data_IF_616673516520
#
_entry.id   IF_616673516520
#
_cell.length_a   1.000
_cell.length_b   1.000
_cell.length_c   1.000
_cell.angle_alpha   90.00
_cell.angle_beta   90.00
_cell.angle_gamma   90.00
#
_symmetry.space_group_name_H-M   'P 1'
#
loop_
_entity.id
_entity.type
_entity.pdbx_description
1 polymer ?
#
# COMPACT_ATOMS: atom_id res chain seq x y z
N UNK A 1 -10.61 -9.00 -21.41
CA UNK A 1 -10.58 -9.25 -20.09
C UNK A 1 -9.42 -9.27 -19.29
N UNK A 2 -9.31 -7.40 -18.34
CA UNK A 2 -8.85 -7.52 -17.93
C UNK A 2 -7.91 -8.19 -16.63
N UNK A 3 -6.85 -9.17 -17.34
CA UNK A 3 -6.46 -10.02 -16.28
C UNK A 3 -6.16 -9.82 -14.52
N UNK A 4 -7.06 -10.20 -14.09
CA UNK A 4 -7.39 -10.44 -12.01
C UNK A 4 -6.23 -10.40 -11.91
N UNK A 5 -5.55 -9.35 -11.04
CA UNK A 5 -4.20 -9.80 -10.08
C UNK A 5 -4.15 -9.44 -8.92
N UNK A 6 -3.72 -10.14 -8.17
CA UNK A 6 -3.38 -10.29 -6.27
C UNK A 6 -2.23 -10.65 -6.00
N UNK A 7 -1.75 -9.47 -5.04
CA UNK A 7 -0.51 -9.31 -4.34
C UNK A 7 -1.23 -9.99 -2.99
N UNK A 8 -0.39 -11.66 -2.17
CA UNK A 8 -0.31 -11.87 -1.06
C UNK A 8 0.58 -11.71 -0.33
N UNK A 9 0.65 -10.85 0.98
CA UNK A 9 2.02 -10.61 1.62
C UNK A 9 1.57 -10.96 3.42
N UNK A 10 2.97 -11.88 4.01
CA UNK A 10 2.95 -12.42 4.92
C UNK A 10 3.13 -11.04 5.85
N UNK A 11 2.67 -10.58 6.54
CA UNK A 11 2.44 -9.27 7.10
C UNK A 11 3.46 -9.67 8.21
N UNK A 12 3.93 -10.68 9.10
CA UNK A 12 4.86 -10.94 9.82
C UNK A 12 6.05 -10.98 9.18
N UNK A 13 5.95 -11.76 8.19
CA UNK A 13 7.60 -11.53 7.72
C UNK A 13 7.52 -10.10 7.26
N UNK A 14 7.23 -9.72 6.72
CA UNK A 14 7.73 -7.87 6.12
C UNK A 14 7.87 -7.11 7.31
N UNK A 15 6.87 -7.38 8.33
CA UNK A 15 7.28 -6.59 10.02
C UNK A 15 8.62 -6.62 10.50
N UNK A 16 8.98 -8.04 10.45
CA UNK A 16 10.72 -8.20 10.75
C UNK A 16 11.19 -7.72 9.44
N UNK A 17 11.07 -8.19 8.57
CA UNK A 17 12.30 -7.68 7.52
C UNK A 17 12.35 -6.55 7.40
N UNK A 18 12.14 -5.63 7.13
CA UNK A 18 11.67 -4.14 7.23
C UNK A 18 11.56 -3.18 8.35
N UNK A 19 13.19 -2.78 8.32
CA UNK A 19 14.17 -1.61 9.45
C UNK A 19 12.88 -0.84 10.29
N UNK A 20 12.09 -0.21 9.19
CA UNK A 20 11.52 0.63 9.66
C UNK A 20 10.15 0.53 10.57
N UNK A 21 10.34 -0.32 10.09
CA UNK A 21 8.86 -1.00 11.64
C UNK A 21 9.67 -1.43 13.55
N UNK A 22 10.97 -1.63 13.19
CA UNK A 22 11.15 -1.71 14.30
C UNK A 22 11.26 -0.84 15.48
N UNK A 23 10.60 0.45 15.49
CA UNK A 23 10.00 1.54 16.57
C UNK A 23 8.73 0.74 16.61
N UNK A 24 8.09 0.52 16.01
CA UNK A 24 6.68 0.28 16.23
C UNK A 24 6.48 -0.78 16.95
N UNK A 25 7.40 -1.89 16.32
CA UNK A 25 7.64 -2.98 17.14
C UNK A 25 7.99 -3.28 18.52
N UNK A 26 8.83 -2.12 18.70
CA UNK A 26 9.55 -2.00 20.46
C UNK A 26 7.92 -1.45 21.04
N UNK A 27 7.31 -0.49 20.60
CA UNK A 27 6.17 -0.10 21.07
C UNK A 27 4.92 -1.20 21.62
N UNK A 28 4.40 -1.40 20.49
CA UNK A 28 3.42 -3.16 20.29
C UNK A 28 3.28 -3.71 18.70
N UNK A 29 2.97 -4.86 18.36
CA UNK A 29 2.73 -5.19 17.45
C UNK A 29 1.62 -4.68 17.11
N UNK A 30 0.55 -4.28 17.70
CA UNK A 30 -0.88 -4.01 17.11
C UNK A 30 -0.13 -2.28 16.52
N UNK A 31 0.67 -1.60 17.07
CA UNK A 31 1.18 -0.30 16.33
C UNK A 31 1.61 -0.39 15.06
N UNK A 32 2.61 -1.50 14.88
CA UNK A 32 3.55 -1.99 14.28
C UNK A 32 2.57 -2.81 12.53
N UNK A 33 1.37 -3.42 13.08
CA UNK A 33 0.09 -4.27 12.12
C UNK A 33 -0.79 -2.85 11.77
N UNK A 34 -0.66 -1.66 12.01
CA UNK A 34 -1.15 -0.58 11.85
C UNK A 34 -0.60 0.23 10.49
N UNK A 35 0.79 0.60 11.12
CA UNK A 35 1.94 0.98 10.20
C UNK A 35 1.83 0.31 8.89
N UNK A 36 2.29 -1.34 8.79
CA UNK A 36 2.20 -1.86 7.38
C UNK A 36 1.00 -1.68 7.13
N UNK A 37 -0.49 -2.05 7.42
CA UNK A 37 -1.51 -1.48 6.67
C UNK A 37 -1.67 -0.89 6.12
N UNK A 38 -1.44 0.79 6.82
CA UNK A 38 -1.32 1.74 5.76
C UNK A 38 -0.86 2.00 4.80
N UNK A 39 0.76 1.61 5.30
CA UNK A 39 1.30 1.49 4.10
C UNK A 39 1.10 0.75 2.75
N UNK A 40 0.73 -0.49 3.16
CA UNK A 40 0.40 -1.41 2.27
C UNK A 40 -0.72 -1.63 1.40
N UNK A 41 -2.04 -0.54 2.44
CA UNK A 41 -3.06 0.09 1.64
C UNK A 41 -2.45 1.10 0.40
N UNK A 42 -1.86 2.54 0.78
CA UNK A 42 -1.13 2.69 -0.28
C UNK A 42 -0.44 2.19 -1.37
N UNK A 43 0.23 1.88 -1.24
CA UNK A 43 1.18 0.67 -2.01
C UNK A 43 -0.18 0.09 -3.16
N UNK A 44 -1.12 -0.57 -2.46
CA UNK A 44 -2.22 -1.77 -3.06
C UNK A 44 -2.70 -0.23 -4.17
N UNK A 45 -2.63 1.25 -4.17
CA UNK A 45 -4.03 1.95 -4.51
C UNK A 45 -2.75 2.32 -5.76
N UNK A 46 -1.02 2.85 -5.13
CA UNK A 46 -0.27 3.27 -6.52
C UNK A 46 -0.17 1.92 -7.15
N UNK A 47 -0.24 0.80 -7.29
CA UNK A 47 -0.03 -0.31 -8.07
C UNK A 47 -1.54 -0.10 -8.90
N UNK A 48 -3.05 -0.19 -8.38
CA UNK A 48 -3.80 -0.60 -8.74
C UNK A 48 -4.10 -2.18 -9.08
N UNK A 49 -3.58 -2.66 -7.72
CA UNK A 49 -3.69 -3.84 -7.79
C UNK A 49 -3.90 -4.67 -6.26
N UNK A 50 -4.96 -5.58 -6.64
CA UNK A 50 -5.62 -6.15 -4.98
C UNK A 50 -4.64 -6.50 -3.78
N UNK A 51 -4.90 -6.46 -2.86
CA UNK A 51 -3.84 -7.05 -1.86
C UNK A 51 -4.44 -7.50 -0.66
N UNK A 52 -3.55 -8.80 -0.63
CA UNK A 52 -3.74 -9.68 0.84
C UNK A 52 -2.98 -9.62 1.76
N UNK A 53 -3.22 -8.60 3.07
CA UNK A 53 -2.56 -9.24 3.57
C UNK A 53 -2.79 -9.97 4.89
N UNK A 54 -1.69 -10.81 5.38
CA UNK A 54 -2.28 -11.95 6.01
C UNK A 54 -1.36 -12.01 7.41
N UNK A 55 -1.98 -11.64 8.41
CA UNK A 55 -1.01 -12.41 9.63
C UNK A 55 -1.96 -13.35 10.36
N UNK A 56 -0.72 -13.81 11.08
CA UNK A 56 -0.97 -15.46 11.78
C UNK A 56 -1.28 -14.40 13.35
N UNK A 57 -2.87 -15.31 13.72
CA UNK A 57 -3.70 -15.45 14.75
C UNK A 57 -2.81 -15.60 15.93
N UNK A 58 -1.27 -15.96 16.28
CA UNK A 58 -1.09 -16.99 17.39
C UNK A 58 -0.03 -15.48 18.14
N UNK A 59 -0.13 -14.29 17.74
CA UNK A 59 -0.15 -13.12 18.17
C UNK A 59 -0.94 -12.45 18.89
N UNK A 60 -2.02 -12.88 18.53
CA UNK A 60 -3.56 -12.10 18.91
C UNK A 60 -4.55 -12.72 19.31
N UNK A 61 -5.46 -12.25 20.70
CA UNK A 61 -6.72 -12.86 20.77
C UNK A 61 -7.70 -13.01 19.85
N UNK A 62 -7.40 -12.65 18.47
CA UNK A 62 -8.63 -13.20 18.00
C UNK A 62 -9.00 -13.70 16.91
N UNK A 63 -10.34 -14.52 16.65
CA UNK A 63 -10.97 -15.76 16.51
C UNK A 63 -10.49 -15.39 14.27
N UNK A 64 -9.91 -15.42 13.61
CA UNK A 64 -10.04 -15.61 12.45
C UNK A 64 -11.59 -14.66 11.68
N UNK A 65 -10.35 -12.88 11.45
CA UNK A 65 -11.20 -11.92 10.92
C UNK A 65 -10.69 -12.06 9.63
N UNK A 66 -12.15 -11.29 8.49
CA UNK A 66 -11.31 -10.39 7.13
C UNK A 66 -11.98 -9.86 7.58
N UNK A 67 -11.29 -8.44 7.09
CA UNK A 67 -11.63 -6.54 7.30
C UNK A 67 -11.30 -6.09 6.14
N UNK A 68 -12.10 -5.40 5.23
CA UNK A 68 -11.12 -4.33 4.21
C UNK A 68 -10.84 -3.03 4.78
N UNK A 69 -9.46 -2.64 5.50
CA UNK A 69 -9.03 -1.80 5.96
C UNK A 69 -7.99 -0.93 5.28
N UNK A 70 -8.15 0.10 4.62
CA UNK A 70 -7.54 1.27 3.54
C UNK A 70 -7.71 0.93 1.72
N UNK A 71 -8.43 0.00 1.87
CA UNK A 71 -8.93 -0.90 0.33
C UNK A 71 -7.86 -1.96 0.06
N UNK A 72 -7.09 -2.69 1.51
CA UNK A 72 -6.95 -4.00 1.12
C UNK A 72 -7.81 -4.36 2.21
N UNK A 73 -7.64 -6.09 1.58
CA UNK A 73 -8.34 -7.30 2.41
C UNK A 73 -6.92 -7.82 3.32
N UNK A 74 -7.18 -6.93 4.86
CA UNK A 74 -6.55 -8.02 6.38
C UNK A 74 -7.13 -9.09 7.05
N UNK A 75 -6.46 -10.40 6.46
CA UNK A 75 -6.35 -11.26 7.24
C UNK A 75 -5.84 -11.58 8.59
N UNK A 76 -6.54 -11.95 10.29
CA UNK A 76 -6.10 -12.72 10.74
C UNK A 76 -6.45 -14.14 10.84
N UNK A 77 -5.63 -15.18 11.02
CA UNK A 77 -5.75 -15.70 10.55
C UNK A 77 -6.95 -16.79 11.87
N UNK A 78 -6.95 -17.80 11.60
CA UNK A 78 -7.89 -18.33 12.81
C UNK A 78 -6.70 -18.89 13.92
N UNK A 79 -7.01 -19.51 15.31
CA UNK A 79 -6.63 -19.84 16.11
C UNK A 79 -6.55 -21.70 15.72
N UNK A 80 -4.78 -22.07 15.82
CA UNK A 80 -4.50 -23.02 15.17
C UNK A 80 -4.06 -23.28 13.38
N UNK A 81 -3.91 -22.15 13.11
CA UNK A 81 -4.02 -22.01 11.47
C UNK A 81 -2.76 -21.07 11.17
N UNK A 82 -1.39 -21.22 10.37
CA UNK A 82 -0.77 -20.28 9.96
C UNK A 82 -0.71 -19.55 9.14
N UNK A 83 -0.12 -18.40 9.17
CA UNK A 83 -0.38 -17.27 7.81
C UNK A 83 0.35 -18.32 6.59
N UNK A 84 1.15 -19.40 6.65
CA UNK A 84 2.07 -20.31 5.53
C UNK A 84 0.49 -21.32 5.01
N UNK A 85 0.08 -21.60 5.91
CA UNK A 85 -1.42 -22.70 5.49
C UNK A 85 -2.40 -21.88 5.08
N UNK A 86 -2.78 -20.42 5.74
CA UNK A 86 -3.66 -19.64 5.20
C UNK A 86 -3.13 -19.52 3.52
N UNK A 87 -2.29 -18.68 3.17
CA UNK A 87 -1.66 -18.78 2.18
C UNK A 87 -1.47 -19.89 0.94
N UNK A 88 -1.08 -20.89 1.41
CA UNK A 88 -0.79 -22.19 1.13
C UNK A 88 -2.84 -22.68 0.39
N UNK A 89 -3.64 -22.03 0.92
CA UNK A 89 -5.26 -22.65 0.64
C UNK A 89 -6.01 -21.55 -0.02
N UNK A 90 -5.41 -20.53 0.17
CA UNK A 90 -5.34 -19.53 -0.65
C UNK A 90 -5.54 -19.49 -2.20
N UNK A 91 -4.12 -20.04 -2.31
CA UNK A 91 -3.49 -20.22 -3.55
C UNK A 91 -4.21 -21.36 -4.19
N UNK A 92 -4.41 -22.24 -3.61
CA UNK A 92 -5.21 -23.72 -4.41
C UNK A 92 -6.47 -23.31 -4.44
N UNK A 93 -7.56 -22.45 -3.54
CA UNK A 93 -8.45 -21.61 -4.18
C UNK A 93 -8.86 -20.89 -5.19
N UNK A 94 -7.77 -20.12 -5.42
CA UNK A 94 -7.35 -18.90 -6.53
C UNK A 94 -7.01 -20.00 -8.20
N UNK A 95 -5.87 -20.91 -7.53
CA UNK A 95 -5.38 -21.77 -8.86
C UNK A 95 -5.03 -20.85 -9.98
N UNK A 96 -5.56 -21.24 -11.16
CA UNK A 96 -4.67 -20.51 -12.26
C UNK A 96 -5.39 -19.16 -12.79
N UNK A 97 -6.73 -19.15 -12.25
CA UNK A 97 -7.25 -17.87 -12.76
C UNK A 97 -7.09 -16.71 -12.54
N UNK A 98 -6.22 -16.36 -11.64
CA UNK A 98 -5.62 -15.13 -11.62
C UNK A 98 -4.19 -14.81 -11.45
N UNK A 99 -3.52 -13.83 -11.71
CA UNK A 99 -2.04 -14.13 -11.78
C UNK A 99 -1.88 -13.24 -10.45
N UNK A 100 -0.86 -14.38 -9.55
CA UNK A 100 -0.79 -14.22 -8.36
C UNK A 100 0.54 -13.54 -8.01
N UNK A 101 0.78 -12.53 -7.04
CA UNK A 101 2.45 -12.73 -6.10
C UNK A 101 2.40 -12.76 -5.07
N UNK A 102 3.10 -13.38 -3.98
CA UNK A 102 3.14 -13.22 -3.06
C UNK A 102 4.56 -12.77 -2.24
N UNK A 103 4.59 -12.13 -1.31
CA UNK A 103 5.82 -11.37 -0.89
C UNK A 103 5.40 -12.49 0.76
N UNK A 104 7.04 -12.85 1.05
CA UNK A 104 7.34 -13.53 1.59
C UNK A 104 9.27 -13.95 1.32
N UNK A 105 10.21 -14.24 2.46
CA UNK A 105 11.13 -15.07 2.81
C UNK A 105 10.93 -15.85 2.78
N UNK A 106 10.25 -16.90 3.41
CA UNK A 106 10.07 -17.81 3.39
C UNK A 106 10.04 -19.11 2.67
N UNK A 107 11.08 -19.91 2.55
CA UNK A 107 11.56 -20.27 0.76
C UNK A 107 10.45 -21.63 0.82
N UNK A 108 9.97 -22.64 2.05
CA UNK A 108 8.34 -23.08 1.90
C UNK A 108 7.66 -22.77 1.29
N UNK A 109 6.97 -21.32 1.27
CA UNK A 109 6.20 -20.53 0.24
C UNK A 109 6.33 -20.31 -0.65
N UNK A 110 7.51 -19.74 -1.15
CA UNK A 110 8.21 -19.81 -2.42
C UNK A 110 8.57 -20.87 -3.26
N UNK A 111 8.90 -21.39 -2.62
CA UNK A 111 8.93 -22.84 -3.75
C UNK A 111 7.24 -23.43 -3.91
N UNK A 112 6.45 -23.22 -3.25
CA UNK A 112 5.00 -23.54 -3.44
C UNK A 112 4.04 -22.57 -4.05
N UNK A 113 4.76 -21.02 -3.89
CA UNK A 113 4.08 -20.21 -5.39
C UNK A 113 4.76 -20.62 -6.56
N UNK A 114 5.90 -21.18 -6.89
CA UNK A 114 6.50 -21.04 -8.10
C UNK A 114 6.15 -22.28 -8.21
N UNK A 115 5.48 -23.33 -7.93
CA UNK A 115 5.15 -24.51 -8.58
C UNK A 115 4.07 -24.78 -9.13
N UNK A 116 2.75 -23.27 -8.33
CA UNK A 116 1.41 -23.04 -8.52
C UNK A 116 2.17 -22.34 -9.70
N UNK A 117 3.01 -21.65 -10.42
CA UNK A 117 2.85 -20.96 -11.13
C UNK A 117 2.61 -19.30 -10.83
N UNK A 118 2.79 -19.16 -9.65
CA UNK A 118 2.79 -17.42 -8.98
C UNK A 118 4.04 -16.83 -9.10
N UNK A 119 4.13 -15.40 -8.54
CA UNK A 119 5.49 -14.54 -8.28
C UNK A 119 5.80 -14.77 -7.00
N UNK A 120 6.57 -15.22 -7.03
CA UNK A 120 7.91 -14.87 -5.54
C UNK A 120 8.16 -13.02 -5.85
N UNK A 121 7.67 -12.36 -4.87
CA UNK A 121 8.13 -11.04 -3.87
C UNK A 121 9.17 -11.44 -2.91
N UNK A 122 10.55 -11.14 -2.77
CA UNK A 122 11.55 -11.27 -1.45
C UNK A 122 10.75 -9.87 -0.46
N UNK A 123 10.97 -10.04 0.36
CA UNK A 123 11.01 -8.36 1.30
C UNK A 123 11.56 -7.56 0.77
N UNK A 124 12.91 -7.77 0.15
CA UNK A 124 13.98 -6.69 -0.39
C UNK A 124 13.19 -6.21 -1.39
N UNK A 125 12.59 -7.10 -2.59
CA UNK A 125 12.14 -6.68 -3.95
C UNK A 125 10.40 -5.93 -3.41
N UNK A 126 10.08 -6.17 -2.62
CA UNK A 126 8.59 -5.69 -2.04
C UNK A 126 9.13 -4.27 -1.73
N UNK A 127 10.20 -4.34 -0.88
CA UNK A 127 10.47 -2.71 -0.28
C UNK A 127 11.16 -1.73 -1.25
N UNK A 128 11.64 -2.06 -2.46
CA UNK A 128 12.20 -1.61 -2.93
C UNK A 128 11.58 -1.26 -4.01
N UNK A 129 10.24 -1.49 -4.40
CA UNK A 129 8.89 -1.32 -5.11
C UNK A 129 8.08 -0.54 -4.48
N UNK A 130 7.65 -0.78 -3.59
CA UNK A 130 7.58 0.49 -2.22
C UNK A 130 8.18 2.11 -2.48
N UNK A 131 9.29 1.69 -1.67
CA UNK A 131 9.61 3.04 -1.74
C UNK A 131 9.88 3.87 -2.76
N UNK A 132 10.58 3.31 -4.58
CA UNK A 132 10.35 3.71 -5.47
C UNK A 132 9.09 4.36 -5.95
N UNK A 133 8.00 3.51 -5.68
CA UNK A 133 6.38 4.34 -5.99
C UNK A 133 5.94 5.55 -5.07
N UNK A 134 6.31 5.53 -3.89
CA UNK A 134 6.23 6.82 -3.11
C UNK A 134 7.19 7.36 -3.14
N UNK A 135 8.14 7.53 -3.50
CA UNK A 135 9.27 8.43 -3.71
C UNK A 135 8.71 8.96 -5.30
N UNK A 136 7.85 8.50 -6.23
CA UNK A 136 7.65 8.92 -7.17
C UNK A 136 6.12 10.11 -7.29
N UNK A 137 5.76 9.32 -6.80
CA UNK A 137 4.62 9.80 -5.55
C UNK A 137 4.51 11.63 -5.15
N UNK A 138 5.20 11.21 -4.17
CA UNK A 138 5.65 12.03 -3.57
C UNK A 138 6.10 13.37 -4.85
N UNK A 139 7.34 13.32 -5.06
CA UNK A 139 7.95 13.89 -6.46
C UNK A 139 6.73 14.83 -7.50
N UNK A 140 5.53 14.05 -7.52
CA UNK A 140 4.57 14.62 -8.56
C UNK A 140 3.87 15.36 -7.45
N UNK A 141 3.19 15.08 -6.58
CA UNK A 141 2.62 16.29 -5.76
C UNK A 141 3.14 17.26 -5.36
N UNK A 142 4.56 17.58 -4.95
CA UNK A 142 5.18 18.40 -4.80
C UNK A 142 5.18 19.60 -6.18
N UNK A 143 5.77 18.86 -7.19
CA UNK A 143 5.29 19.55 -8.56
C UNK A 143 4.02 20.40 -8.63
N UNK A 144 2.68 19.39 -8.75
CA UNK A 144 1.65 19.89 -8.73
C UNK A 144 1.18 21.11 -7.69
N UNK A 145 2.08 21.25 -6.53
CA UNK A 145 1.88 22.04 -5.76
C UNK A 145 2.37 23.59 -5.82
N UNK A 146 3.76 23.38 -6.52
CA UNK A 146 4.47 24.12 -6.80
C UNK A 146 3.40 25.26 -7.83
N UNK A 147 3.14 24.02 -8.97
CA UNK A 147 2.59 24.51 -10.40
C UNK A 147 1.14 25.66 -10.24
N UNK A 148 0.45 24.42 -9.00
CA UNK A 148 -0.92 25.12 -8.22
C UNK A 148 -0.59 26.95 -7.54
N UNK A 149 0.33 26.75 -6.58
CA UNK A 149 0.74 27.83 -6.05
C UNK A 149 1.13 29.33 -6.94
N UNK A 150 1.90 28.53 -8.60
CA UNK A 150 2.36 29.82 -9.35
C UNK A 150 1.42 30.26 -10.10
N UNK A 151 0.04 29.28 -10.21
CA UNK A 151 -1.45 29.44 -11.02
C UNK A 151 -1.82 30.54 -9.82
N UNK A 152 -2.07 30.22 -8.64
CA UNK A 152 -2.99 31.45 -7.85
C UNK A 152 -2.03 32.53 -7.84
N UNK A 153 -0.74 32.74 -7.75
CA UNK A 153 0.04 33.92 -7.48
C UNK A 153 -0.61 34.94 -8.71
N UNK A 154 -0.17 34.11 -10.22
CA UNK A 154 -0.89 35.01 -11.50
C UNK A 154 -2.02 35.37 -11.58
N UNK A 155 -2.94 34.55 -11.14
CA UNK A 155 -4.59 34.84 -11.03
C UNK A 155 -4.74 35.71 -9.77
N UNK A 156 -4.24 36.07 -8.85
CA UNK A 156 -4.13 37.28 -7.89
C UNK A 156 -3.73 38.62 -8.48
N UNK A 157 -2.42 38.24 -9.17
CA UNK A 157 -1.85 39.85 -9.86
C UNK A 157 -2.52 40.28 -11.06
N UNK A 158 -3.41 39.21 -12.13
CA UNK A 158 -4.66 39.67 -12.68
C UNK A 158 -5.74 40.36 -12.21
N UNK A 159 -6.18 39.23 -11.59
CA UNK A 159 -7.17 40.19 -10.97
C UNK A 159 -7.17 41.58 -10.10
N UNK A 160 -6.01 41.74 -9.15
CA UNK A 160 -5.97 43.03 -9.17
C UNK A 160 -5.49 44.02 -10.01
N UNK A 161 -4.51 43.66 -10.78
CA UNK A 161 -4.49 44.78 -12.17
C UNK A 161 -6.21 45.31 -12.68
N UNK A 162 -6.99 43.88 -13.04
CA UNK A 162 -8.05 44.07 -13.48
C UNK A 162 -9.04 44.88 -12.46
N UNK A 163 -9.24 45.16 -11.09
CA UNK A 163 -9.79 45.58 -10.38
C UNK A 163 -9.00 47.07 -10.03
N UNK A 164 -7.90 47.48 -10.39
CA UNK A 164 -7.66 48.76 -10.55
C UNK A 164 -7.96 49.27 -11.72
N UNK A 165 -7.78 48.94 -12.98
CA UNK A 165 -8.71 49.12 -14.29
C UNK A 165 -10.01 49.62 -14.00
N UNK A 166 -10.93 49.03 -13.26
CA UNK A 166 -11.91 49.12 -13.24
C UNK A 166 -12.18 50.46 -12.30
N UNK A 167 -11.49 50.40 -11.66
CA UNK A 167 -11.81 51.76 -10.48
C UNK A 167 -11.59 52.97 -11.36
N UNK A 168 -9.98 52.95 -11.98
CA UNK A 168 -9.91 54.28 -12.59
C UNK A 168 -10.74 54.55 -13.45
N UNK A 169 -11.74 53.60 -14.30
CA UNK A 169 -12.74 53.31 -15.27
C UNK A 169 -14.19 54.53 -14.67
N UNK A 170 -14.15 53.75 -12.98
CA UNK A 170 -15.45 53.72 -12.58
C UNK A 170 -15.65 55.90 -11.66
N UNK A 171 -14.33 55.88 -11.32
CA UNK A 171 -14.11 56.83 -10.38
C UNK A 171 -12.95 58.00 -10.58
N UNK A 172 -12.69 57.86 -11.90
CA UNK A 172 -12.22 59.27 -12.83
C UNK A 172 -10.97 60.01 -12.29
N UNK A 173 -10.31 59.46 -11.58
CA UNK A 173 -8.77 60.21 -10.82
C UNK A 173 -7.71 59.63 -11.69
#
# INVERSE_FOLDING_TARGET
MKNKKLIIIDGYNILNAWGKYKPFLNLSFENARHELIYDMGEFSKLIGIDLLLVFDAYKINFKGTSDVIKGIEVVYTKQNETADQFIEKKLDEIGRKILVSVGTDDTLIQKLVTQRGGIVLTSKELLFRYENLKNKSNRYETKNRITNKSYFNTLDDKAINQLDEIEKKLFGK
#
